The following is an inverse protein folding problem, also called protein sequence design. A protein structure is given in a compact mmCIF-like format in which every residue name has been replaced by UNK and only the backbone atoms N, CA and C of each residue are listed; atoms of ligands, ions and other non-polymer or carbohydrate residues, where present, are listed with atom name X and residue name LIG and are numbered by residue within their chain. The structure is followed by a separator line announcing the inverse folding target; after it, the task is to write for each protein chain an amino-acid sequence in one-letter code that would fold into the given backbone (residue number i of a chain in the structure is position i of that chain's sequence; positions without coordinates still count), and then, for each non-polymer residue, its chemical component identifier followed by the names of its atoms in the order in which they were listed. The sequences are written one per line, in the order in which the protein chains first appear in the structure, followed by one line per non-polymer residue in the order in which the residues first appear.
data_IF_902465598686
#
_entry.id   IF_902465598686
#
_cell.length_a   1.000
_cell.length_b   1.000
_cell.length_c   1.000
_cell.angle_alpha   90.00
_cell.angle_beta   90.00
_cell.angle_gamma   90.00
#
_symmetry.space_group_name_H-M   'P 1'
#
loop_
_entity.id
_entity.type
_entity.pdbx_description
1 polymer ?
#
# COMPACT_ATOMS: atom_id res chain seq x y z
N UNK A 1 7.04 -14.78 -14.25
CA UNK A 1 6.06 -15.02 -15.11
C UNK A 1 5.82 -13.19 -15.50
N UNK A 2 5.66 -12.68 -17.06
CA UNK A 2 6.04 -11.54 -17.11
C UNK A 2 4.34 -10.69 -17.44
N UNK A 3 4.28 -9.38 -17.02
CA UNK A 3 2.75 -8.92 -17.25
C UNK A 3 2.30 -9.16 -18.15
N UNK A 4 3.24 -9.27 -19.88
CA UNK A 4 2.83 -9.88 -20.94
C UNK A 4 1.91 -11.16 -21.24
N UNK A 5 2.65 -12.19 -20.10
CA UNK A 5 1.77 -13.20 -20.37
C UNK A 5 0.57 -13.25 -19.53
N UNK A 6 0.87 -12.57 -18.23
CA UNK A 6 -0.24 -12.91 -17.54
C UNK A 6 -1.69 -11.68 -17.96
N UNK A 7 -1.47 -10.66 -18.65
CA UNK A 7 -2.38 -9.91 -19.28
C UNK A 7 -3.57 -10.70 -19.98
N UNK A 8 -2.84 -11.75 -21.05
CA UNK A 8 -4.09 -12.06 -21.44
C UNK A 8 -5.16 -13.09 -20.65
N UNK A 9 -4.23 -13.44 -19.66
CA UNK A 9 -5.17 -14.57 -18.84
C UNK A 9 -5.92 -13.38 -17.91
N UNK A 10 -5.60 -12.30 -17.16
CA UNK A 10 -6.31 -11.43 -17.01
C UNK A 10 -7.92 -10.71 -17.52
N UNK A 11 -7.40 -10.78 -18.62
CA UNK A 11 -8.40 -10.36 -20.12
C UNK A 11 -9.17 -11.54 -19.70
N UNK A 12 -9.15 -12.23 -20.15
CA UNK A 12 -10.25 -13.65 -20.17
C UNK A 12 -11.10 -13.74 -19.00
N UNK A 13 -10.01 -13.51 -17.37
CA UNK A 13 -11.30 -13.60 -16.30
C UNK A 13 -12.22 -12.44 -16.17
N UNK A 14 -12.38 -11.44 -16.50
CA UNK A 14 -12.91 -10.28 -16.68
C UNK A 14 -14.92 -10.73 -16.91
N UNK A 15 -15.41 -9.80 -16.14
CA UNK A 15 -17.12 -10.17 -16.26
C UNK A 15 -17.58 -11.62 -15.70
N UNK A 16 -16.42 -12.82 -15.26
CA UNK A 16 -16.85 -13.94 -14.66
C UNK A 16 -17.22 -14.02 -13.45
N UNK A 17 -17.90 -14.49 -12.88
CA UNK A 17 -18.10 -14.63 -11.50
C UNK A 17 -17.08 -15.69 -10.89
N UNK A 18 -16.92 -15.32 -9.65
CA UNK A 18 -15.47 -16.21 -8.85
C UNK A 18 -16.22 -17.00 -9.19
N UNK A 19 -17.16 -17.93 -8.29
CA UNK A 19 -17.85 -19.16 -8.19
C UNK A 19 -17.43 -20.01 -9.69
N UNK A 20 -17.72 -19.34 -11.07
CA UNK A 20 -17.11 -20.36 -12.05
C UNK A 20 -16.10 -19.79 -12.47
N UNK A 21 -14.92 -18.87 -12.01
CA UNK A 21 -13.56 -18.34 -12.57
C UNK A 21 -12.55 -18.77 -11.22
N UNK A 22 -13.21 -19.44 -10.02
CA UNK A 22 -11.67 -20.41 -9.34
C UNK A 22 -12.61 -21.66 -8.57
N UNK A 23 -11.99 -22.50 -8.88
CA UNK A 23 -12.10 -23.71 -7.53
C UNK A 23 -11.81 -23.76 -6.31
N UNK A 24 -12.83 -24.53 -5.49
CA UNK A 24 -12.60 -24.80 -4.00
C UNK A 24 -12.02 -23.99 -3.34
N UNK A 25 -12.66 -22.59 -3.10
CA UNK A 25 -12.23 -20.98 -2.29
C UNK A 25 -13.40 -21.32 -1.05
N UNK A 26 -12.68 -21.04 -0.15
CA UNK A 26 -14.05 -20.78 1.28
C UNK A 26 -14.11 -19.08 1.32
N UNK A 27 -15.46 -18.66 0.82
CA UNK A 27 -16.37 -17.70 0.89
C UNK A 27 -15.22 -16.48 2.03
N UNK A 28 -15.79 -17.29 3.13
CA UNK A 28 -15.29 -16.46 4.43
C UNK A 28 -14.17 -16.34 4.38
N UNK A 29 -12.95 -16.75 3.96
CA UNK A 29 -11.43 -16.57 3.76
C UNK A 29 -11.57 -15.36 3.15
N UNK A 30 -12.50 -15.38 2.19
CA UNK A 30 -12.45 -13.53 1.17
C UNK A 30 -12.77 -12.63 1.76
N UNK A 31 -13.90 -12.69 2.76
CA UNK A 31 -14.68 -11.79 3.43
C UNK A 31 -13.78 -11.26 4.40
N UNK A 32 -12.74 -12.19 5.21
CA UNK A 32 -11.96 -11.61 6.41
C UNK A 32 -10.81 -11.39 5.80
N UNK A 33 -9.90 -11.78 4.47
CA UNK A 33 -8.63 -11.36 4.00
C UNK A 33 -9.16 -10.43 2.87
N UNK A 34 -8.93 -9.31 3.16
CA UNK A 34 -9.22 -8.05 1.63
C UNK A 34 -8.15 -8.55 0.66
N UNK A 35 -6.65 -9.20 0.68
CA UNK A 35 -6.14 -9.51 -0.08
C UNK A 35 -5.54 -10.82 -0.78
N UNK A 36 -7.37 -11.65 -0.42
CA UNK A 36 -7.42 -12.58 -1.33
C UNK A 36 -8.06 -12.73 -2.30
N UNK A 37 -8.22 -11.62 -3.11
CA UNK A 37 -9.25 -11.59 -3.97
C UNK A 37 -7.78 -11.60 -5.15
N UNK A 38 -6.54 -10.93 -4.44
CA UNK A 38 -5.43 -10.55 -5.58
C UNK A 38 -5.02 -12.23 -5.28
N UNK A 39 -4.83 -12.82 -4.66
CA UNK A 39 -4.04 -14.09 -4.30
C UNK A 39 -4.99 -14.55 -5.13
N UNK A 40 -6.17 -14.89 -4.96
CA UNK A 40 -6.76 -15.91 -5.92
C UNK A 40 -6.46 -15.60 -7.69
N UNK A 41 -6.68 -14.43 -8.18
CA UNK A 41 -6.23 -13.71 -9.43
C UNK A 41 -4.79 -14.10 -9.63
N UNK A 42 -3.87 -13.88 -8.60
CA UNK A 42 -2.23 -14.29 -8.94
C UNK A 42 -2.38 -15.93 -9.32
N UNK A 43 -2.74 -16.55 -8.60
CA UNK A 43 -2.86 -18.35 -8.64
C UNK A 43 -3.54 -18.23 -10.22
N UNK A 44 -4.60 -17.79 -10.46
CA UNK A 44 -5.16 -17.68 -11.96
C UNK A 44 -3.93 -18.00 -13.14
N UNK A 45 -3.18 -16.86 -12.94
CA UNK A 45 -1.89 -16.45 -13.25
C UNK A 45 -1.00 -17.92 -13.52
N UNK A 46 -0.85 -18.70 -12.68
CA UNK A 46 -0.15 -20.02 -12.37
C UNK A 46 1.02 -19.12 -11.57
N UNK A 47 1.07 -18.04 -10.77
CA UNK A 47 1.73 -17.61 -9.77
C UNK A 47 2.09 -18.36 -8.26
N UNK A 48 3.00 -18.32 -8.08
CA UNK A 48 3.46 -19.30 -6.63
C UNK A 48 3.08 -18.05 -5.57
N UNK A 49 2.24 -17.65 -4.68
CA UNK A 49 1.86 -16.46 -3.69
C UNK A 49 3.82 -16.77 -2.96
N UNK A 50 4.17 -15.25 -3.18
CA UNK A 50 5.10 -15.37 -2.47
C UNK A 50 5.77 -14.02 -2.16
N UNK A 51 6.69 -13.51 -0.92
CA UNK A 51 6.78 -12.43 -0.13
C UNK A 51 8.15 -11.08 -1.24
N UNK A 52 8.34 -11.75 -2.69
CA UNK A 52 8.99 -11.02 -3.92
C UNK A 52 8.15 -9.94 -3.82
N UNK A 53 9.13 -8.39 -4.00
CA UNK A 53 8.79 -7.33 -4.25
C UNK A 53 7.80 -6.98 -5.21
N UNK A 54 7.34 -7.50 -6.03
CA UNK A 54 6.18 -7.46 -6.74
C UNK A 54 5.90 -8.94 -7.43
N UNK A 55 4.56 -8.84 -7.49
CA UNK A 55 3.73 -10.18 -8.15
C UNK A 55 4.55 -10.66 -9.43
N UNK A 56 5.02 -10.03 -10.12
CA UNK A 56 5.27 -10.20 -11.58
C UNK A 56 6.59 -10.26 -11.56
N UNK A 57 7.58 -10.90 -12.48
CA UNK A 57 9.16 -10.35 -12.59
C UNK A 57 9.31 -8.72 -13.05
N UNK A 58 8.49 -8.53 -13.77
CA UNK A 58 8.54 -6.83 -14.40
C UNK A 58 7.14 -6.10 -14.24
N UNK A 59 6.74 -6.50 -12.95
CA UNK A 59 5.15 -5.48 -12.56
C UNK A 59 4.41 -6.10 -11.29
N UNK A 60 3.19 -5.68 -11.49
CA UNK A 60 2.49 -5.65 -9.99
C UNK A 60 0.99 -6.09 -10.59
N UNK A 61 0.26 -6.62 -9.81
CA UNK A 61 -1.16 -7.13 -9.92
C UNK A 61 -1.79 -6.31 -8.83
N UNK A 62 -3.11 -5.31 -9.07
CA UNK A 62 -3.67 -4.86 -7.78
C UNK A 62 -5.38 -5.22 -7.68
N UNK A 63 -5.89 -5.92 -7.40
CA UNK A 63 -7.31 -5.83 -6.94
C UNK A 63 -7.82 -5.44 -6.24
N UNK A 64 -9.12 -4.18 -6.43
CA UNK A 64 -9.65 -3.25 -5.45
C UNK A 64 -11.32 -3.05 -5.70
N UNK A 65 -12.22 -2.63 -5.19
CA UNK A 65 -12.94 -2.10 -5.68
C UNK A 65 -12.66 -0.29 -5.62
N UNK A 66 -13.47 -0.01 -6.69
CA UNK A 66 -13.18 1.53 -7.32
C UNK A 66 -13.00 2.78 -6.00
N UNK A 67 -13.69 2.49 -4.98
CA UNK A 67 -14.36 3.14 -3.75
C UNK A 67 -12.95 2.96 -2.68
N UNK A 68 -12.35 2.17 -2.55
CA UNK A 68 -11.95 1.66 -1.21
C UNK A 68 -10.16 2.29 -1.33
N UNK A 69 -9.24 2.45 -0.67
CA UNK A 69 -7.78 2.29 -0.60
C UNK A 69 -7.09 1.54 -0.60
N UNK A 70 -6.14 0.85 -1.36
CA UNK A 70 -5.57 -0.26 -1.61
C UNK A 70 -3.95 -0.53 -1.64
N UNK A 71 -3.66 -1.30 -0.71
CA UNK A 71 -2.35 -1.20 -0.28
C UNK A 71 -1.18 -1.77 -1.41
N UNK A 72 -0.02 -0.81 -1.50
CA UNK A 72 0.64 -0.88 -2.33
C UNK A 72 2.00 -1.78 -1.56
N UNK A 73 2.31 -1.07 -0.34
CA UNK A 73 3.95 -1.47 0.01
C UNK A 73 3.92 -1.05 1.72
N UNK A 74 4.52 -1.83 2.32
CA UNK A 74 4.76 -1.56 3.57
C UNK A 74 6.16 -0.77 4.10
N UNK A 75 6.24 0.48 5.03
CA UNK A 75 7.33 1.03 5.28
C UNK A 75 8.09 0.75 6.39
N UNK A 76 7.42 -0.27 7.56
CA UNK A 76 8.07 -0.73 8.46
C UNK A 76 9.36 -0.66 8.55
N UNK A 77 10.25 -1.46 7.25
CA UNK A 77 11.41 -1.68 7.38
C UNK A 77 12.32 -0.71 6.56
N UNK A 78 11.91 0.22 6.24
CA UNK A 78 12.67 1.78 5.43
C UNK A 78 11.56 2.97 5.79
N UNK A 79 11.18 3.00 7.29
CA UNK A 79 10.97 4.26 7.60
C UNK A 79 11.81 5.48 7.57
N UNK A 80 12.73 5.32 7.76
CA UNK A 80 14.12 5.72 8.22
C UNK A 80 13.90 6.82 7.08
N UNK A 81 14.42 5.61 5.94
CA UNK A 81 14.42 6.70 4.48
C UNK A 81 13.52 7.22 3.84
N UNK A 82 12.45 7.39 4.51
CA UNK A 82 10.99 8.18 4.17
C UNK A 82 11.36 9.65 5.25
N UNK A 83 11.62 9.79 6.14
CA UNK A 83 11.50 10.38 7.59
C UNK A 83 12.83 11.12 7.35
N UNK A 84 13.76 10.72 6.48
CA UNK A 84 15.22 11.90 6.34
C UNK A 84 15.00 13.01 5.99
N UNK A 85 15.90 13.68 6.65
CA UNK A 85 16.14 15.20 6.21
C UNK A 85 16.26 15.21 4.61
N UNK A 86 16.78 14.22 4.00
CA UNK A 86 17.25 14.07 2.72
C UNK A 86 16.59 12.56 2.55
N UNK A 87 15.12 12.58 2.32
CA UNK A 87 14.48 11.47 1.84
C UNK A 87 14.73 10.45 0.64
N UNK A 88 14.76 9.44 0.73
CA UNK A 88 15.07 8.62 -0.70
C UNK A 88 13.99 9.19 -1.84
N UNK A 89 15.04 8.99 -3.00
CA UNK A 89 14.47 9.90 -3.82
C UNK A 89 13.46 8.99 -4.75
N UNK A 90 12.41 9.31 -4.89
CA UNK A 90 10.84 7.90 -5.85
C UNK A 90 11.39 7.62 -6.74
N UNK A 91 12.43 8.19 -7.00
CA UNK A 91 12.40 7.02 -8.65
C UNK A 91 13.14 5.66 -8.23
N UNK A 92 14.11 5.45 -6.70
CA UNK A 92 14.83 4.17 -6.69
C UNK A 92 14.17 3.79 -5.53
N UNK A 93 12.93 4.17 -5.23
CA UNK A 93 12.05 4.01 -3.65
C UNK A 93 11.34 2.97 -3.99
N UNK A 94 11.16 1.94 -3.05
CA UNK A 94 10.22 0.55 -3.06
C UNK A 94 9.12 0.64 -3.71
N UNK A 95 8.37 1.83 -3.30
CA UNK A 95 7.16 2.52 -3.79
C UNK A 95 7.35 2.23 -5.36
N UNK A 96 8.12 3.62 -6.02
CA UNK A 96 8.49 3.68 -7.54
C UNK A 96 8.10 2.14 -8.08
N UNK A 97 9.33 1.75 -7.75
CA UNK A 97 9.33 0.08 -8.22
C UNK A 97 8.56 -0.55 -8.06
N UNK A 98 7.73 -0.94 -7.84
CA UNK A 98 6.40 -1.55 -7.37
C UNK A 98 5.13 -1.43 -8.27
N UNK A 99 5.13 0.05 -8.83
CA UNK A 99 3.98 0.66 -9.36
C UNK A 99 4.21 0.61 -10.44
N UNK A 100 5.29 0.44 -11.24
CA UNK A 100 6.49 1.33 -12.64
C UNK A 100 5.26 0.20 -13.68
N UNK A 101 4.75 -0.57 -13.50
CA UNK A 101 3.81 -1.21 -14.67
C UNK A 101 3.09 -1.86 -13.18
N UNK A 102 1.71 -1.68 -13.38
CA UNK A 102 0.67 -2.46 -12.59
C UNK A 102 -0.59 -3.12 -13.62
N UNK A 103 -0.55 -4.51 -13.44
CA UNK A 103 -2.20 -4.53 -13.43
C UNK A 103 -3.04 -4.55 -12.54
N UNK A 104 -4.42 -3.33 -12.92
CA UNK A 104 -5.48 -3.36 -12.31
C UNK A 104 -7.04 -3.89 -13.08
N UNK A 105 -7.10 -4.74 -11.67
CA UNK A 105 -8.45 -5.85 -11.50
C UNK A 105 -9.54 -5.19 -10.95
N UNK A 106 -10.29 -3.99 -11.20
CA UNK A 106 -11.64 -3.27 -10.53
C UNK A 106 -12.48 -4.53 -10.30
N UNK A 107 -12.63 -4.79 -8.92
CA UNK A 107 -13.45 -5.58 -8.08
C UNK A 107 -15.23 -5.23 -8.19
N UNK A 108 -15.59 -5.78 -8.15
CA UNK A 108 -17.31 -5.50 -8.47
C UNK A 108 -17.69 -6.58 -7.48
N UNK A 109 -18.42 -6.23 -6.46
CA UNK A 109 -19.51 -6.76 -5.18
C UNK A 109 -20.58 -6.56 -5.11
N UNK A 110 -21.57 -7.54 -6.00
CA UNK A 110 -23.29 -7.27 -6.70
C UNK A 110 -23.70 -7.30 -5.20
N UNK A 111 -23.41 -8.49 -4.10
CA UNK A 111 -23.56 -9.00 -3.12
C UNK A 111 -22.95 -9.14 -2.40
N UNK A 112 -22.85 -9.55 -0.70
CA UNK A 112 -22.05 -9.71 0.13
C UNK A 112 -21.98 -10.99 0.00
N UNK A 113 -22.16 -11.70 -1.12
CA UNK A 113 -21.52 -13.77 -1.05
C UNK A 113 -20.28 -13.48 -2.39
N UNK A 114 -19.22 -13.87 -1.82
CA UNK A 114 -18.07 -13.66 -2.55
C UNK A 114 -17.96 -14.59 -3.88
N UNK A 115 -19.25 -15.40 -4.15
CA UNK A 115 -19.37 -16.67 -5.30
C UNK A 115 -19.55 -15.55 -6.68
N UNK A 116 -20.37 -14.36 -6.15
CA UNK A 116 -21.09 -13.38 -7.11
C UNK A 116 -20.62 -12.39 -7.55
N UNK A 117 -18.81 -12.57 -7.08
CA UNK A 117 -18.14 -11.35 -7.36
C UNK A 117 -17.49 -10.99 -8.43
N UNK A 118 -16.88 -10.20 -9.35
CA UNK A 118 -16.11 -10.52 -10.31
C UNK A 118 -15.35 -9.46 -10.74
N UNK A 119 -14.32 -9.33 -11.77
CA UNK A 119 -13.53 -8.54 -12.05
C UNK A 119 -13.89 -7.51 -13.11
N UNK A 120 -14.10 -6.38 -13.27
CA UNK A 120 -15.14 -5.65 -14.05
C UNK A 120 -13.92 -5.25 -15.63
N UNK A 121 -12.63 -5.38 -15.36
CA UNK A 121 -11.69 -4.79 -16.21
C UNK A 121 -11.10 -5.05 -15.96
N UNK A 122 -10.00 -5.37 -17.23
CA UNK A 122 -8.07 -5.45 -16.63
C UNK A 122 -7.37 -4.36 -17.21
N UNK A 123 -7.31 -4.03 -16.77
CA UNK A 123 -6.30 -2.46 -17.27
C UNK A 123 -4.99 -2.49 -17.07
N UNK A 124 -3.88 -2.28 -17.95
CA UNK A 124 -2.52 -1.70 -17.64
C UNK A 124 -2.11 -0.28 -17.35
N UNK A 125 -1.00 0.04 -16.64
CA UNK A 125 -0.91 0.63 -16.41
C UNK A 125 0.52 1.45 -16.37
N UNK A 126 1.15 1.84 -17.07
CA UNK A 126 2.71 2.29 -16.76
C UNK A 126 2.74 4.23 -16.56
N UNK A 127 3.26 3.44 -14.86
CA UNK A 127 3.91 4.57 -14.25
C UNK A 127 5.26 4.76 -14.60
N UNK A 128 6.02 5.45 -15.52
CA UNK A 128 7.25 5.93 -15.82
C UNK A 128 7.55 7.14 -15.73
N UNK A 129 8.45 7.54 -16.20
CA UNK A 129 9.34 9.10 -16.18
C UNK A 129 8.62 9.48 -17.61
N UNK A 130 8.16 10.78 -17.58
CA UNK A 130 7.53 11.62 -18.17
C UNK A 130 5.71 11.31 -18.78
N UNK A 131 5.18 10.13 -17.61
CA UNK A 131 4.00 10.36 -17.61
C UNK A 131 3.61 11.21 -16.92
N UNK A 132 2.44 11.86 -16.94
CA UNK A 132 1.65 13.07 -15.95
C UNK A 132 1.51 12.24 -14.68
N UNK A 133 0.92 11.11 -14.87
CA UNK A 133 0.80 10.20 -13.73
C UNK A 133 1.69 9.94 -12.40
N UNK A 134 2.92 9.74 -13.73
CA UNK A 134 4.41 9.54 -12.60
C UNK A 134 4.32 11.40 -11.60
N UNK A 135 4.72 11.99 -12.53
CA UNK A 135 4.50 13.44 -11.82
C UNK A 135 4.10 13.37 -11.06
N UNK A 136 2.57 13.46 -11.22
CA UNK A 136 1.55 13.62 -9.71
C UNK A 136 2.14 12.41 -8.43
N UNK A 137 2.05 11.16 -8.70
CA UNK A 137 2.49 10.47 -7.39
C UNK A 137 3.88 10.61 -7.34
N UNK A 138 4.69 11.15 -7.64
CA UNK A 138 6.11 11.27 -7.51
C UNK A 138 6.11 12.97 -6.36
N UNK A 139 5.23 13.83 -6.73
CA UNK A 139 4.91 15.08 -6.09
C UNK A 139 4.03 14.53 -4.75
N UNK A 140 3.31 13.34 -5.01
CA UNK A 140 2.83 13.07 -3.66
C UNK A 140 3.94 12.32 -2.86
N UNK A 141 4.63 11.43 -3.40
CA UNK A 141 5.23 11.00 -2.41
C UNK A 141 6.86 12.00 -1.46
N UNK A 142 7.00 13.05 -2.45
CA UNK A 142 7.82 13.88 -2.14
C UNK A 142 7.27 14.49 -1.05
N UNK A 143 6.11 14.91 -1.08
CA UNK A 143 4.94 16.11 -0.04
C UNK A 143 4.81 15.11 0.99
N UNK A 144 4.19 13.48 1.21
CA UNK A 144 4.62 12.95 1.96
C UNK A 144 5.41 12.40 2.95
N UNK A 145 6.91 12.21 1.98
CA UNK A 145 8.34 12.15 2.64
C UNK A 145 8.38 13.70 3.88
N UNK A 146 8.31 14.97 2.99
CA UNK A 146 8.61 16.03 3.88
C UNK A 146 7.62 16.21 4.96
N UNK A 147 6.57 16.01 5.20
CA UNK A 147 5.31 16.09 5.77
C UNK A 147 5.70 15.35 6.89
N UNK A 148 5.98 13.52 6.58
CA UNK A 148 6.44 12.93 7.60
C UNK A 148 7.89 13.20 8.48
N UNK A 149 8.56 13.80 7.52
CA UNK A 149 9.81 14.36 8.58
C UNK A 149 9.50 15.30 9.28
N UNK A 150 8.48 16.59 8.58
CA UNK A 150 8.21 17.45 9.71
C UNK A 150 7.28 17.20 10.74
N UNK A 151 6.39 16.01 10.59
CA UNK A 151 5.44 15.72 11.54
C UNK A 151 6.26 15.39 12.78
N UNK A 152 7.85 14.26 12.65
CA UNK A 152 8.08 13.56 13.21
C UNK A 152 9.14 14.59 13.95
N UNK A 153 10.31 15.39 13.31
CA UNK A 153 10.95 16.67 13.93
C UNK A 153 10.28 17.47 14.32
N UNK A 154 9.60 18.10 13.71
CA UNK A 154 9.14 19.70 14.40
C UNK A 154 8.29 19.52 15.46
N UNK A 155 7.31 18.27 15.77
CA UNK A 155 6.94 18.26 16.74
C UNK A 155 7.90 17.99 17.92
N UNK A 156 9.40 17.19 17.78
CA UNK A 156 10.40 17.19 18.51
C UNK A 156 10.67 18.58 19.19
N UNK A 157 10.77 19.87 18.18
CA UNK A 157 11.18 21.01 18.97
C UNK A 157 10.00 21.30 19.91
N UNK A 158 9.10 21.37 19.44
CA UNK A 158 7.96 22.24 20.34
C UNK A 158 7.61 21.63 21.89
N UNK A 159 8.26 20.35 22.15
CA UNK A 159 7.62 19.52 23.04
C UNK A 159 8.85 19.30 24.17
N UNK A 160 9.77 19.53 24.17
CA UNK A 160 11.29 18.34 24.75
C UNK A 160 11.44 19.12 26.33
N UNK A 161 10.43 19.42 26.86
CA UNK A 161 10.72 20.08 28.36
C UNK A 161 10.20 18.77 29.32
N UNK A 162 9.44 17.51 29.19
CA UNK A 162 9.32 16.51 29.79
C UNK A 162 9.68 15.50 29.26
N UNK A 163 10.58 14.69 28.96
CA UNK A 163 11.22 13.27 28.56
C UNK A 163 11.27 12.83 29.59
N UNK A 164 11.18 11.31 29.64
CA UNK A 164 12.05 10.30 30.86
C UNK A 164 12.52 9.49 29.81
N UNK A 165 13.56 8.60 30.69
CA UNK A 165 14.12 7.56 30.22
C UNK A 165 13.57 6.47 30.33
N UNK A 166 13.33 5.22 29.94
CA UNK A 166 12.57 3.98 30.24
C UNK A 166 13.53 2.64 30.20
N UNK A 167 13.31 1.54 31.28
CA UNK A 167 13.72 1.16 31.76
C UNK A 167 14.70 0.17 30.67
N UNK A 168 14.20 0.40 29.89
CA UNK A 168 14.91 -0.39 28.00
C UNK A 168 16.07 0.88 28.06
N UNK A 169 16.34 2.11 28.03
CA UNK A 169 17.31 3.00 27.86
C UNK A 169 16.53 3.84 26.53
N UNK A 170 14.80 3.44 26.46
CA UNK A 170 13.96 4.18 25.38
C UNK A 170 13.83 5.90 26.03
N UNK A 171 14.06 6.69 25.29
CA UNK A 171 12.99 8.06 25.50
C UNK A 171 11.63 7.95 24.93
N UNK A 172 10.51 8.11 26.50
CA UNK A 172 8.81 7.93 26.46
C UNK A 172 8.53 9.23 26.74
N UNK A 173 7.42 9.56 26.61
CA UNK A 173 6.98 10.84 27.23
C UNK A 173 5.42 10.49 27.21
N UNK A 174 4.52 10.08 28.68
CA UNK A 174 3.64 9.95 29.02
C UNK A 174 2.23 11.25 27.99
N UNK A 175 3.16 11.96 28.10
CA UNK A 175 2.31 13.50 27.57
C UNK A 175 2.13 13.46 26.20
N UNK A 176 2.96 12.34 25.21
CA UNK A 176 2.67 12.60 23.92
C UNK A 176 2.35 11.67 22.95
N UNK A 177 2.49 10.42 23.39
CA UNK A 177 1.27 9.09 23.16
C UNK A 177 1.88 8.75 21.86
N UNK A 178 1.01 8.04 20.84
CA UNK A 178 1.06 6.98 19.78
C UNK A 178 1.42 8.31 18.41
N UNK A 179 1.24 9.40 18.49
CA UNK A 179 1.32 10.14 17.42
C UNK A 179 2.36 11.50 16.48
N UNK A 180 4.00 10.53 16.22
CA UNK A 180 4.53 11.38 15.45
C UNK A 180 4.14 10.53 13.77
N UNK A 181 4.06 9.30 13.48
CA UNK A 181 3.43 9.04 12.03
C UNK A 181 2.14 8.69 11.74
N UNK A 182 1.60 9.39 11.50
CA UNK A 182 0.29 9.07 11.35
C UNK A 182 -0.29 8.92 9.51
N UNK A 183 -1.39 9.06 9.16
CA UNK A 183 -1.98 9.60 7.67
C UNK A 183 -1.50 10.29 7.26
N UNK A 184 -1.11 10.33 6.05
CA UNK A 184 -0.57 11.61 5.19
C UNK A 184 -0.67 10.86 3.82
N UNK A 185 -1.73 11.81 3.31
CA UNK A 185 -2.62 11.85 1.56
C UNK A 185 -1.89 12.87 1.16
N UNK A 186 -1.54 12.19 -0.58
CA UNK A 186 -1.63 13.37 -1.57
C UNK A 186 -3.27 12.73 -2.14
N UNK A 187 -2.67 13.50 -3.27
CA UNK A 187 -3.66 13.55 -4.45
C UNK A 187 -4.12 12.03 -4.97
N UNK A 188 -3.23 10.87 -5.15
CA UNK A 188 -3.95 9.93 -5.54
C UNK A 188 -2.88 8.75 -4.45
N UNK A 189 -1.84 8.88 -3.65
CA UNK A 189 -1.19 8.01 -3.13
C UNK A 189 -1.44 8.27 -1.06
N UNK A 190 -1.25 7.51 -0.03
CA UNK A 190 -0.77 7.77 0.98
C UNK A 190 -0.83 7.08 2.23
N UNK A 191 0.03 7.28 3.26
CA UNK A 191 0.80 6.34 3.94
C UNK A 191 -0.17 6.32 5.40
N UNK A 192 -0.62 5.33 5.74
CA UNK A 192 -1.89 5.21 6.64
C UNK A 192 -1.48 4.02 7.49
N UNK A 193 -2.20 3.47 8.28
CA UNK A 193 -1.98 2.13 9.21
C UNK A 193 -2.98 1.14 8.47
N UNK A 194 -2.67 -0.35 8.43
CA UNK A 194 -2.91 -1.30 7.28
C UNK A 194 -4.13 -1.97 7.71
N UNK A 195 -3.59 -2.02 9.33
CA UNK A 195 -4.72 -2.89 10.04
C UNK A 195 -4.89 -2.21 11.84
N UNK A 196 -6.19 -2.22 12.29
CA UNK A 196 -6.38 -1.86 13.66
C UNK A 196 -5.91 -2.99 14.02
N UNK A 197 -4.33 -3.10 14.45
CA UNK A 197 -3.75 -4.15 15.15
C UNK A 197 -4.31 -4.86 16.41
N UNK A 198 -5.32 -5.87 16.29
CA UNK A 198 -5.23 -6.53 17.82
C UNK A 198 -3.88 -6.61 19.03
N UNK A 199 -4.35 -6.18 20.31
CA UNK A 199 -3.78 -6.12 21.66
C UNK A 199 -2.36 -6.43 21.60
N UNK A 200 -1.38 -6.36 20.52
CA UNK A 200 0.23 -6.38 20.26
C UNK A 200 0.86 -5.85 19.18
N UNK A 201 0.94 -4.86 19.10
CA UNK A 201 1.36 -3.74 18.18
C UNK A 201 3.09 -3.56 18.60
N UNK A 202 3.70 -4.33 17.46
CA UNK A 202 5.05 -3.86 17.69
C UNK A 202 5.10 -2.54 17.06
N UNK A 203 5.49 -1.44 17.77
CA UNK A 203 6.52 0.22 17.61
C UNK A 203 6.87 -0.04 16.62
N UNK A 204 6.84 0.90 15.37
CA UNK A 204 7.55 1.29 14.33
C UNK A 204 9.23 1.62 14.71
N UNK A 205 10.64 1.45 14.98
CA UNK A 205 11.14 1.99 15.64
C UNK A 205 12.24 3.00 14.20
N UNK A 206 12.86 3.76 15.25
CA UNK A 206 13.37 4.75 13.77
C UNK A 206 14.93 4.20 14.32
N UNK A 207 15.87 3.93 13.45
CA UNK A 207 17.41 3.68 14.03
C UNK A 207 17.84 4.89 13.50
N UNK A 208 17.44 5.77 12.85
CA UNK A 208 18.16 7.20 13.15
C UNK A 208 18.02 7.82 14.16
N UNK A 209 16.80 8.34 14.78
CA UNK A 209 15.76 8.74 15.81
C UNK A 209 16.14 8.15 16.99
N UNK A 210 16.90 6.98 17.27
CA UNK A 210 16.66 6.09 18.34
C UNK A 210 15.36 5.73 19.52
N UNK A 211 14.20 5.94 18.62
CA UNK A 211 13.24 6.17 19.38
C UNK A 211 11.90 5.45 18.60
N UNK A 212 11.11 4.82 19.01
CA UNK A 212 9.98 4.31 18.10
C UNK A 212 8.64 6.15 17.84
N UNK A 213 8.54 5.61 16.37
CA UNK A 213 7.81 7.05 16.02
C UNK A 213 6.16 6.77 15.41
N UNK A 214 5.91 5.70 16.00
CA UNK A 214 4.81 5.30 16.16
C UNK A 214 4.73 4.07 16.75
N UNK A 215 3.56 3.58 17.63
CA UNK A 215 3.19 2.83 18.07
C UNK A 215 2.44 1.15 17.34
N UNK A 216 1.83 2.21 16.00
CA UNK A 216 1.36 1.46 15.29
C UNK A 216 2.05 0.63 14.19
N UNK A 217 2.02 -1.09 13.91
CA UNK A 217 2.99 -2.09 13.51
C UNK A 217 2.84 -2.09 11.76
N UNK A 218 1.70 -1.77 11.56
CA UNK A 218 1.99 -1.64 9.93
C UNK A 218 1.59 -0.43 9.35
N UNK A 219 2.50 0.03 9.08
CA UNK A 219 2.39 1.15 8.10
C UNK A 219 2.39 0.58 6.32
N UNK A 220 1.63 1.64 5.52
CA UNK A 220 1.81 1.43 4.36
C UNK A 220 1.75 2.37 3.37
N UNK A 221 2.01 2.72 2.15
CA UNK A 221 1.40 3.15 0.79
C UNK A 221 0.07 2.78 0.63
N UNK A 222 -0.77 3.13 0.29
CA UNK A 222 -1.78 3.02 -0.54
C UNK A 222 -2.57 3.93 -1.56
N UNK A 223 -2.80 3.27 -2.81
CA UNK A 223 -3.68 3.73 -3.44
C UNK A 223 -5.10 4.66 -2.95
N UNK A 224 -5.38 5.78 -3.22
CA UNK A 224 -6.39 5.95 -2.66
C UNK A 224 -7.48 5.93 -3.87
N UNK A 225 -8.66 6.11 -3.34
CA UNK A 225 -10.02 5.94 -4.61
C UNK A 225 -9.58 6.82 -5.61
N UNK A 226 -9.09 7.83 -5.67
CA UNK A 226 -9.14 8.87 -6.45
C UNK A 226 -7.93 8.48 -7.81
N UNK A 227 -6.99 7.72 -7.23
CA UNK A 227 -6.17 7.29 -8.42
C UNK A 227 -6.49 6.30 -9.07
N UNK A 228 -7.43 5.46 -8.41
CA UNK A 228 -8.50 4.53 -9.41
C UNK A 228 -9.55 4.24 -9.85
N UNK A 229 -9.75 5.42 -9.56
CA UNK A 229 -11.26 6.22 -10.37
C UNK A 229 -10.75 7.15 -11.66
N UNK A 230 -9.18 7.84 -11.44
CA UNK A 230 -8.47 8.68 -12.89
C UNK A 230 -7.72 7.31 -13.30
N UNK A 231 -7.62 6.31 -13.45
CA UNK A 231 -7.34 5.02 -13.79
C UNK A 231 -8.58 4.49 -14.76
N UNK A 232 -9.76 4.10 -14.11
CA UNK A 232 -11.02 3.67 -14.63
C UNK A 232 -11.59 5.00 -15.52
N UNK A 233 -11.31 5.71 -15.45
CA UNK A 233 -11.68 7.15 -16.85
C UNK A 233 -10.72 7.03 -18.25
N UNK A 234 -9.15 7.16 -17.64
CA UNK A 234 -7.97 7.17 -18.16
C UNK A 234 -7.61 6.40 -19.46
N UNK A 235 -7.54 5.05 -18.47
CA UNK A 235 -6.55 3.86 -19.01
C UNK A 235 -7.52 2.79 -19.67
N UNK A 236 -8.97 2.84 -19.76
CA UNK A 236 -9.93 2.40 -20.51
C UNK A 236 -9.77 1.54 -22.19
#
# INVERSE_FOLDING_TARGET
MKISDAYPICKKSINIPFKDLFSNFKTDEIIRNKGKSGQLMEKLCGLKLSNTTTDFEDGELKTSELKESTAITMITDWVDDIIHEEPISFEVSRLSKKIQHLIFMPLVKPSKDPLCWYFKNCIYINITKGTSLYNDIKKDFENICLNSHELIYKKKITQLTDCKITKNKSLYSDKYGDKFLHTISGKYIQIRTKDAGKTKSKPIFSKLLKRNITLKSRMAFYFLASFKDYVDKNYK
#
